data_IF_099990648215
#
_entry.id   IF_099990648215
#
_cell.length_a   1.000
_cell.length_b   1.000
_cell.length_c   1.000
_cell.angle_alpha   90.00
_cell.angle_beta   90.00
_cell.angle_gamma   90.00
#
_symmetry.space_group_name_H-M   'P 1'
#
loop_
_entity.id
_entity.type
_entity.pdbx_description
1 polymer ?
#
# COMPACT_ATOMS: atom_id res chain seq x y z
N UNK A 1 15.07 9.94 10.55
CA UNK A 1 14.07 10.78 9.88
C UNK A 1 13.88 10.17 8.47
N UNK A 2 12.23 10.08 8.65
CA UNK A 2 11.87 9.48 7.40
C UNK A 2 11.99 9.50 5.91
N UNK A 3 12.48 8.95 5.20
CA UNK A 3 13.21 9.58 3.60
C UNK A 3 11.91 8.92 2.98
N UNK A 4 10.62 9.36 3.18
CA UNK A 4 9.97 9.50 2.04
C UNK A 4 9.62 10.64 1.65
N UNK A 5 9.22 10.33 0.10
CA UNK A 5 9.27 11.49 -0.92
C UNK A 5 7.81 11.49 -1.46
N UNK A 6 7.35 13.03 -2.28
CA UNK A 6 6.47 12.93 -2.64
C UNK A 6 6.88 12.70 -4.32
N UNK A 7 5.64 12.15 -5.00
CA UNK A 7 6.28 12.03 -6.34
C UNK A 7 4.80 12.44 -6.94
N UNK A 8 4.95 13.00 -7.83
CA UNK A 8 3.87 13.81 -9.31
C UNK A 8 4.27 13.38 -11.09
N UNK A 9 3.34 13.00 -11.41
CA UNK A 9 3.51 12.94 -12.97
C UNK A 9 2.65 13.38 -13.74
N UNK A 10 2.70 13.90 -14.51
CA UNK A 10 1.50 14.45 -15.70
C UNK A 10 2.29 14.35 -17.36
N UNK A 11 1.10 14.14 -18.19
CA UNK A 11 1.30 13.89 -19.61
C UNK A 11 0.39 14.94 -20.16
N UNK A 12 1.09 14.90 -21.13
CA UNK A 12 1.07 16.23 -22.03
C UNK A 12 0.88 15.46 -23.35
N UNK A 13 -0.24 15.59 -23.85
CA UNK A 13 -0.64 15.00 -25.47
C UNK A 13 -0.64 16.27 -26.27
N UNK A 14 0.72 16.01 -26.87
CA UNK A 14 1.29 16.91 -27.93
C UNK A 14 2.28 16.19 -29.46
N UNK A 15 1.68 16.50 -30.55
CA UNK A 15 3.04 16.50 -31.52
C UNK A 15 4.19 17.12 -30.86
N UNK A 16 5.15 16.53 -31.27
CA UNK A 16 6.36 16.75 -30.61
C UNK A 16 7.54 17.03 -31.51
N UNK A 17 7.59 18.12 -32.20
CA UNK A 17 8.56 18.65 -33.44
C UNK A 17 10.10 18.32 -32.66
N UNK A 18 10.75 17.80 -34.53
CA UNK A 18 12.14 17.79 -33.61
C UNK A 18 12.74 18.75 -33.51
N UNK A 19 13.53 18.54 -32.40
CA UNK A 19 14.31 19.65 -31.37
C UNK A 19 13.51 20.10 -30.22
N UNK A 20 12.38 20.01 -30.54
CA UNK A 20 11.30 20.33 -29.22
C UNK A 20 11.82 20.77 -27.51
N UNK A 21 12.44 19.56 -27.27
CA UNK A 21 12.86 19.31 -26.05
C UNK A 21 14.32 20.02 -25.76
N UNK A 22 15.49 20.03 -26.98
CA UNK A 22 16.19 20.96 -26.62
C UNK A 22 15.73 22.44 -26.32
N UNK A 23 15.17 22.86 -27.33
CA UNK A 23 14.74 24.49 -27.04
C UNK A 23 13.96 24.79 -25.97
N UNK A 24 13.20 23.78 -25.00
CA UNK A 24 12.80 23.86 -23.96
C UNK A 24 13.88 23.68 -22.68
N UNK A 25 14.88 22.89 -22.91
CA UNK A 25 15.66 22.74 -22.04
C UNK A 25 16.13 24.15 -22.00
N UNK A 26 16.57 24.57 -22.94
CA UNK A 26 17.56 26.00 -23.09
C UNK A 26 16.84 27.16 -23.04
N UNK A 27 15.52 27.14 -23.05
CA UNK A 27 14.57 28.09 -22.13
C UNK A 27 14.73 28.39 -20.72
N UNK A 28 14.36 26.45 -20.28
CA UNK A 28 14.63 26.73 -18.66
C UNK A 28 15.42 26.39 -17.76
N UNK A 29 16.54 26.31 -18.31
CA UNK A 29 18.02 26.39 -17.82
C UNK A 29 18.19 27.77 -16.91
N UNK A 30 18.11 28.80 -17.48
CA UNK A 30 17.97 29.61 -16.95
C UNK A 30 17.08 30.04 -15.39
N UNK A 31 16.51 29.01 -15.19
CA UNK A 31 15.57 29.32 -14.12
C UNK A 31 15.76 27.83 -13.15
N UNK A 32 16.29 26.95 -13.90
CA UNK A 32 16.32 25.44 -13.44
C UNK A 32 17.76 24.60 -13.54
N UNK A 33 18.75 23.93 -13.25
CA UNK A 33 19.75 23.76 -13.36
C UNK A 33 19.63 22.38 -13.58
N UNK A 34 20.21 22.17 -15.02
CA UNK A 34 19.80 20.42 -15.75
C UNK A 34 21.07 19.89 -15.32
N UNK A 35 20.63 18.26 -15.29
CA UNK A 35 21.63 17.68 -14.77
C UNK A 35 22.04 16.49 -16.08
N UNK A 36 21.65 15.71 -16.54
CA UNK A 36 21.82 15.51 -17.75
C UNK A 36 23.11 16.03 -18.94
N UNK A 37 22.28 16.91 -19.29
CA UNK A 37 23.24 18.44 -20.15
C UNK A 37 24.28 18.63 -19.71
N UNK A 38 24.49 19.22 -18.42
CA UNK A 38 25.87 19.44 -17.74
C UNK A 38 26.30 18.47 -17.72
N UNK A 39 26.37 17.34 -17.33
CA UNK A 39 27.34 15.95 -17.20
C UNK A 39 27.77 16.33 -18.71
N UNK A 40 27.12 15.77 -19.80
CA UNK A 40 27.49 15.78 -21.45
C UNK A 40 28.47 17.33 -21.44
N UNK A 41 27.94 18.14 -21.30
CA UNK A 41 28.88 19.78 -21.48
C UNK A 41 30.39 19.28 -20.56
N UNK A 42 30.38 18.57 -19.41
CA UNK A 42 31.31 18.60 -18.68
C UNK A 42 32.11 17.38 -19.26
N UNK A 43 31.68 16.57 -19.52
CA UNK A 43 32.46 14.79 -20.29
C UNK A 43 32.96 15.76 -22.13
N UNK A 44 32.12 16.66 -22.85
CA UNK A 44 32.56 17.09 -24.11
C UNK A 44 33.83 18.58 -23.62
N UNK A 45 34.07 18.45 -22.88
CA UNK A 45 34.73 20.13 -22.84
C UNK A 45 35.87 19.18 -22.39
N UNK A 46 35.72 18.09 -21.07
CA UNK A 46 37.45 17.39 -21.31
C UNK A 46 37.84 16.57 -22.36
N UNK A 47 36.90 16.33 -23.26
CA UNK A 47 37.20 15.74 -24.85
C UNK A 47 37.75 16.69 -25.82
N UNK A 48 37.99 17.95 -25.54
CA UNK A 48 38.65 19.23 -26.15
C UNK A 48 37.44 19.47 -27.51
N UNK A 49 36.35 18.50 -27.25
CA UNK A 49 35.30 18.99 -28.55
C UNK A 49 34.42 19.96 -28.09
N UNK A 50 34.58 20.97 -28.99
CA UNK A 50 33.02 21.59 -28.68
C UNK A 50 31.94 21.47 -28.72
N UNK A 51 30.87 21.98 -28.24
CA UNK A 51 29.78 21.84 -27.72
C UNK A 51 29.15 22.34 -29.04
N UNK A 52 28.54 22.22 -30.23
CA UNK A 52 28.11 22.81 -30.85
C UNK A 52 26.87 21.38 -31.17
N UNK A 53 25.35 22.27 -30.51
CA UNK A 53 24.47 22.00 -30.47
C UNK A 53 24.28 20.81 -31.91
N UNK A 54 24.33 21.34 -32.89
CA UNK A 54 24.24 20.86 -33.73
C UNK A 54 24.86 19.41 -34.52
N UNK A 55 25.76 18.85 -33.27
CA UNK A 55 26.63 17.42 -33.65
C UNK A 55 26.46 16.69 -32.41
N UNK A 56 25.71 17.42 -31.47
CA UNK A 56 25.45 16.48 -30.08
C UNK A 56 24.23 16.65 -29.87
N UNK A 57 23.13 16.26 -30.46
CA UNK A 57 21.68 16.70 -29.68
C UNK A 57 21.59 16.01 -28.41
N UNK A 58 20.72 16.78 -27.63
CA UNK A 58 20.20 15.44 -26.52
C UNK A 58 19.48 14.93 -27.09
N UNK A 59 18.81 14.77 -28.01
CA UNK A 59 18.24 13.54 -28.67
C UNK A 59 19.39 12.91 -29.17
N UNK A 60 18.75 11.67 -29.70
CA UNK A 60 19.00 10.87 -30.68
C UNK A 60 18.61 10.73 -31.74
N UNK A 61 19.29 11.33 -33.23
CA UNK A 61 18.27 11.11 -34.54
C UNK A 61 18.13 9.49 -34.76
N UNK A 62 16.94 9.84 -35.35
CA UNK A 62 16.10 8.41 -35.03
C UNK A 62 16.90 7.41 -35.57
N UNK A 63 17.84 7.24 -37.13
CA UNK A 63 18.51 6.14 -37.49
C UNK A 63 19.54 6.03 -36.52
N UNK A 64 20.25 6.68 -35.65
CA UNK A 64 21.33 6.46 -34.83
C UNK A 64 20.37 5.41 -33.82
N UNK A 65 19.36 6.29 -32.55
CA UNK A 65 18.35 5.30 -32.28
C UNK A 65 18.14 3.68 -32.59
N UNK A 66 17.58 4.10 -33.33
CA UNK A 66 16.83 2.56 -33.88
C UNK A 66 18.48 1.39 -34.55
N UNK A 67 19.76 1.80 -34.83
CA UNK A 67 20.54 1.59 -34.74
C UNK A 67 21.18 0.97 -33.45
N UNK A 68 21.33 2.03 -32.58
CA UNK A 68 22.19 1.69 -31.34
C UNK A 68 21.23 0.80 -29.99
N UNK A 69 20.01 1.01 -30.27
CA UNK A 69 18.92 0.74 -29.57
C UNK A 69 17.33 -0.30 -29.88
N UNK A 70 17.92 -1.25 -30.74
CA UNK A 70 17.00 -1.85 -31.77
C UNK A 70 15.90 -2.65 -30.90
N UNK A 71 15.96 -3.28 -29.57
CA UNK A 71 15.32 -3.40 -28.82
C UNK A 71 14.75 -2.94 -27.31
N UNK A 72 14.74 -1.87 -27.79
CA UNK A 72 14.35 -0.72 -26.28
C UNK A 72 13.37 0.01 -27.10
N UNK A 73 12.14 -0.08 -25.68
CA UNK A 73 11.22 1.61 -25.68
C UNK A 73 12.38 2.69 -24.99
N UNK A 74 12.96 3.49 -25.61
CA UNK A 74 14.13 4.49 -25.32
C UNK A 74 13.06 5.65 -25.40
N UNK A 75 13.76 6.42 -24.18
CA UNK A 75 13.23 8.34 -24.52
C UNK A 75 13.71 8.76 -26.05
N UNK A 76 13.08 9.38 -26.53
CA UNK A 76 13.96 10.14 -27.78
C UNK A 76 14.65 11.66 -27.02
N UNK A 77 14.56 11.78 -26.00
CA UNK A 77 14.58 13.00 -24.81
C UNK A 77 14.40 13.34 -23.67
N UNK A 78 14.87 14.29 -22.87
CA UNK A 78 14.43 14.42 -21.85
C UNK A 78 15.71 15.03 -20.58
N UNK A 79 15.55 15.79 -19.66
CA UNK A 79 16.34 15.93 -19.05
C UNK A 79 15.93 15.73 -17.12
N UNK A 80 17.10 15.58 -16.34
CA UNK A 80 16.14 15.84 -15.42
C UNK A 80 17.18 17.20 -14.65
N UNK A 81 16.01 18.41 -13.60
CA UNK A 81 16.82 19.44 -12.91
C UNK A 81 16.87 19.51 -11.29
N UNK A 82 17.72 19.90 -11.32
CA UNK A 82 18.27 19.91 -9.65
C UNK A 82 17.99 21.12 -8.93
N UNK A 83 17.17 20.90 -8.52
CA UNK A 83 17.03 22.31 -7.31
C UNK A 83 17.52 22.14 -5.58
N UNK A 84 17.67 23.64 -5.43
CA UNK A 84 18.46 23.92 -4.31
C UNK A 84 17.77 23.52 -2.74
N UNK A 85 16.73 22.79 -2.98
CA UNK A 85 15.48 22.15 -1.67
C UNK A 85 15.54 20.89 -1.79
N UNK A 86 16.33 19.85 -2.71
CA UNK A 86 16.85 18.83 -2.54
C UNK A 86 15.77 18.52 -3.56
N UNK A 87 14.90 18.66 -4.17
CA UNK A 87 13.76 17.95 -5.23
C UNK A 87 14.32 18.10 -6.74
N UNK A 88 13.80 16.94 -7.29
CA UNK A 88 13.84 16.90 -8.78
C UNK A 88 13.04 17.44 -9.16
N UNK A 89 13.11 17.70 -10.52
CA UNK A 89 12.29 18.11 -11.28
C UNK A 89 12.53 17.33 -12.78
N UNK A 90 11.47 16.45 -13.66
CA UNK A 90 11.79 16.06 -15.11
C UNK A 90 11.17 16.34 -15.73
N UNK A 91 11.51 16.35 -17.27
CA UNK A 91 11.04 16.18 -18.51
C UNK A 91 11.73 15.13 -19.24
N UNK A 92 10.22 14.02 -19.68
CA UNK A 92 10.65 13.16 -20.48
C UNK A 92 9.70 13.34 -21.97
N UNK A 93 10.59 12.56 -23.07
CA UNK A 93 9.86 12.66 -24.44
C UNK A 93 9.66 11.03 -24.49
N UNK A 94 9.26 10.61 -24.57
CA UNK A 94 8.83 8.87 -24.74
C UNK A 94 8.65 8.82 -26.26
N UNK A 95 7.70 9.48 -26.78
CA UNK A 95 7.64 9.16 -27.98
C UNK A 95 7.52 10.80 -28.65
N UNK A 96 6.71 10.77 -30.02
CA UNK A 96 6.69 11.80 -30.87
C UNK A 96 5.27 12.77 -30.73
N UNK A 97 4.55 11.81 -29.93
CA UNK A 97 3.14 12.42 -29.59
C UNK A 97 2.68 12.75 -28.36
N UNK A 98 3.85 12.91 -27.23
CA UNK A 98 3.28 13.45 -26.02
C UNK A 98 4.44 13.75 -25.31
N UNK A 99 4.66 14.55 -23.84
CA UNK A 99 5.80 14.95 -23.34
C UNK A 99 5.18 14.32 -21.55
N UNK A 100 6.02 14.35 -21.34
CA UNK A 100 5.47 14.07 -19.64
C UNK A 100 6.50 14.79 -18.70
N UNK A 101 6.24 14.73 -17.77
CA UNK A 101 6.82 16.28 -17.08
C UNK A 101 6.59 15.58 -15.36
N UNK A 102 7.09 15.61 -14.53
CA UNK A 102 7.31 15.18 -13.47
C UNK A 102 8.22 15.71 -11.89
N UNK A 103 8.02 15.37 -10.47
CA UNK A 103 9.26 15.42 -9.95
C UNK A 103 9.00 14.30 -8.70
N UNK A 104 10.43 14.44 -8.05
CA UNK A 104 10.42 13.65 -6.81
C UNK A 104 10.93 14.54 -5.70
N UNK A 105 10.35 14.84 -4.55
CA UNK A 105 10.62 16.14 -3.66
C UNK A 105 10.38 15.14 -2.30
N UNK A 106 11.29 15.70 -1.56
CA UNK A 106 11.17 15.48 0.02
C UNK A 106 9.05 15.52 0.23
N UNK A 107 9.18 14.91 1.39
CA UNK A 107 7.86 15.04 2.13
C UNK A 107 7.31 16.26 2.43
N UNK A 108 6.83 17.05 1.81
CA UNK A 108 6.40 18.61 2.21
C UNK A 108 7.00 19.44 1.99
N UNK A 109 7.68 19.53 0.76
CA UNK A 109 7.99 20.67 -0.27
C UNK A 109 6.99 21.25 -0.42
N UNK A 110 7.76 22.57 -1.15
CA UNK A 110 6.56 22.97 -1.55
C UNK A 110 5.85 23.07 -3.08
N UNK A 111 4.97 22.60 -3.23
CA UNK A 111 4.27 21.98 -4.48
C UNK A 111 4.34 23.32 -5.54
N UNK A 112 4.11 24.30 -4.92
CA UNK A 112 3.69 25.43 -6.13
C UNK A 112 5.15 25.78 -7.03
N UNK A 113 6.20 24.85 -6.18
CA UNK A 113 7.41 25.25 -7.17
C UNK A 113 7.37 24.11 -8.23
N UNK A 114 7.26 22.93 -8.51
CA UNK A 114 6.38 22.36 -8.89
C UNK A 114 5.26 22.31 -10.18
N UNK A 115 4.11 23.32 -9.93
CA UNK A 115 3.66 23.95 -10.94
C UNK A 115 4.03 25.04 -11.89
N UNK A 116 4.76 25.39 -10.83
CA UNK A 116 5.30 26.46 -12.01
C UNK A 116 6.32 25.98 -12.51
N UNK A 117 7.25 25.29 -12.76
CA UNK A 117 8.04 24.26 -13.30
C UNK A 117 6.91 23.75 -15.18
N UNK A 118 6.28 23.06 -14.20
CA UNK A 118 4.70 22.67 -15.22
C UNK A 118 4.14 23.83 -16.28
N UNK A 119 3.46 24.96 -15.43
CA UNK A 119 3.29 26.25 -15.81
C UNK A 119 4.77 27.38 -17.06
N UNK A 120 5.66 27.27 -16.92
CA UNK A 120 7.16 27.60 -17.82
C UNK A 120 7.29 26.54 -18.77
N UNK A 121 7.03 25.46 -18.73
CA UNK A 121 7.41 23.99 -19.99
C UNK A 121 6.10 24.05 -20.77
N UNK A 122 4.61 24.55 -19.90
CA UNK A 122 3.80 23.94 -20.89
C UNK A 122 3.56 25.75 -21.55
N UNK A 123 4.13 26.63 -21.70
CA UNK A 123 4.33 27.93 -22.09
C UNK A 123 5.13 27.70 -23.26
N UNK A 124 6.35 27.65 -23.01
CA UNK A 124 7.19 26.99 -24.14
C UNK A 124 6.85 26.04 -25.16
N UNK A 125 6.33 24.72 -24.71
CA UNK A 125 5.90 24.09 -25.89
C UNK A 125 4.54 24.82 -25.97
N UNK A 126 4.03 25.45 -25.94
CA UNK A 126 2.50 25.98 -26.45
C UNK A 126 3.39 27.03 -27.75
N UNK A 127 4.33 27.55 -27.04
CA UNK A 127 4.80 29.13 -28.00
C UNK A 127 5.52 27.95 -29.16
N UNK A 128 6.05 26.88 -29.09
CA UNK A 128 6.94 26.32 -30.25
C UNK A 128 5.81 25.64 -31.27
N UNK A 129 4.82 25.05 -30.10
CA UNK A 129 4.09 24.38 -31.21
C UNK A 129 2.62 24.91 -31.78
N UNK A 130 2.61 26.04 -31.35
CA UNK A 130 1.29 26.97 -31.85
C UNK A 130 0.37 26.35 -31.51
N UNK A 131 -0.11 25.84 -30.57
CA UNK A 131 -1.29 25.54 -29.42
C UNK A 131 -1.37 25.90 -28.48
N UNK A 132 -2.94 26.40 -27.83
CA UNK A 132 -3.07 26.75 -26.92
C UNK A 132 -3.88 26.59 -25.99
N UNK A 133 -4.81 25.45 -26.55
CA UNK A 133 -5.50 24.65 -25.54
C UNK A 133 -4.99 23.52 -24.78
N UNK A 134 -3.42 23.75 -24.40
CA UNK A 134 -2.50 22.49 -24.00
C UNK A 134 -3.19 22.25 -22.88
N UNK A 135 -3.50 21.07 -22.17
CA UNK A 135 -3.28 20.99 -20.56
C UNK A 135 -2.35 19.65 -20.11
N UNK A 136 -2.18 19.52 -19.12
CA UNK A 136 -1.42 18.36 -18.35
C UNK A 136 -2.42 17.81 -17.99
N UNK A 137 -2.31 16.44 -18.10
CA UNK A 137 -3.30 15.49 -17.76
C UNK A 137 -2.53 14.70 -16.23
N UNK A 138 -2.90 14.56 -15.40
CA UNK A 138 -2.48 13.81 -14.30
C UNK A 138 -2.33 12.13 -14.70
N UNK A 139 -1.19 11.96 -14.38
CA UNK A 139 -0.74 10.04 -14.93
C UNK A 139 -0.75 9.41 -13.07
N UNK A 140 -2.24 8.57 -13.76
CA UNK A 140 -2.58 8.01 -12.47
C UNK A 140 -2.77 6.47 -12.50
N UNK A 141 -2.24 5.74 -11.65
CA UNK A 141 -2.65 4.18 -11.96
C UNK A 141 -3.53 3.68 -11.54
N UNK A 142 -4.52 4.66 -11.69
CA UNK A 142 -5.53 4.33 -10.69
C UNK A 142 -6.84 4.02 -12.22
N UNK A 143 -7.28 3.20 -12.19
CA UNK A 143 -7.99 2.48 -13.42
C UNK A 143 -9.74 3.44 -12.61
N UNK A 144 -10.64 3.25 -14.06
CA UNK A 144 -11.78 3.95 -14.42
C UNK A 144 -12.66 3.23 -13.21
N UNK A 145 -12.91 1.74 -13.21
CA UNK A 145 -13.17 1.28 -11.90
C UNK A 145 -13.33 1.85 -10.73
N UNK A 146 -11.87 1.55 -10.58
CA UNK A 146 -11.66 2.42 -8.94
C UNK A 146 -12.13 3.89 -8.54
N UNK A 147 -12.28 4.74 -9.69
CA UNK A 147 -12.84 6.36 -9.49
C UNK A 147 -13.89 5.81 -9.20
N UNK A 148 -14.80 5.21 -10.04
CA UNK A 148 -16.41 4.66 -9.85
C UNK A 148 -16.90 4.56 -8.19
N UNK A 149 -16.08 3.30 -7.69
CA UNK A 149 -16.14 2.57 -6.62
C UNK A 149 -15.95 3.80 -5.74
N UNK A 150 -14.89 4.75 -5.48
CA UNK A 150 -14.45 5.88 -4.65
C UNK A 150 -15.03 6.57 -4.20
N UNK A 151 -16.09 6.54 -5.09
CA UNK A 151 -17.09 7.88 -4.27
C UNK A 151 -18.13 7.66 -3.95
N UNK A 152 -18.69 5.77 -3.50
CA UNK A 152 -19.30 5.27 -2.40
C UNK A 152 -18.59 4.92 -1.24
N UNK A 153 -17.07 5.12 -1.25
CA UNK A 153 -16.42 4.71 0.33
C UNK A 153 -16.57 5.60 1.32
N UNK A 154 -16.47 5.43 2.40
CA UNK A 154 -16.39 5.76 3.39
C UNK A 154 -15.35 6.79 4.42
N UNK A 155 -15.73 8.35 4.60
CA UNK A 155 -14.48 8.81 4.76
C UNK A 155 -14.30 8.51 6.38
N UNK A 156 -13.13 8.12 7.11
CA UNK A 156 -13.20 7.66 8.38
C UNK A 156 -12.25 9.12 8.88
N UNK A 157 -12.29 9.57 9.90
CA UNK A 157 -11.29 10.47 10.92
C UNK A 157 -11.26 10.24 12.00
N UNK A 158 -10.50 9.42 12.58
CA UNK A 158 -10.04 8.57 13.98
C UNK A 158 -9.17 9.57 14.78
N UNK A 159 -9.84 9.72 16.21
CA UNK A 159 -9.91 10.92 17.48
C UNK A 159 -8.54 10.03 18.03
N UNK A 160 -7.80 11.12 18.98
CA UNK A 160 -6.80 10.54 19.66
C UNK A 160 -7.03 8.75 20.38
N UNK A 161 -8.42 8.98 20.63
CA UNK A 161 -9.17 7.92 22.05
C UNK A 161 -9.25 6.68 20.87
N UNK A 162 -9.59 6.91 19.66
CA UNK A 162 -9.85 5.47 18.82
C UNK A 162 -8.35 5.25 18.35
N UNK A 163 -7.19 5.90 18.60
CA UNK A 163 -5.85 5.89 18.38
C UNK A 163 -5.37 4.98 19.43
N UNK A 164 -5.74 5.01 20.94
CA UNK A 164 -5.48 4.51 21.61
C UNK A 164 -6.10 3.56 22.00
N UNK A 165 -7.20 3.16 21.61
CA UNK A 165 -8.22 1.88 22.03
C UNK A 165 -7.77 1.06 20.82
N UNK A 166 -7.49 1.54 19.50
CA UNK A 166 -7.45 0.57 18.49
C UNK A 166 -6.36 -0.29 18.90
N UNK A 167 -5.35 0.85 19.26
CA UNK A 167 -3.62 -0.57 19.57
C UNK A 167 -3.60 -1.55 20.66
N UNK A 168 -5.22 -1.23 21.93
CA UNK A 168 -5.02 -1.76 22.78
C UNK A 168 -5.65 -3.37 22.27
N UNK A 169 -6.72 -3.18 21.41
CA UNK A 169 -7.37 -4.51 20.37
C UNK A 169 -6.77 -5.10 19.74
N UNK A 170 -4.94 -4.77 19.74
CA UNK A 170 -3.79 -5.34 18.65
C UNK A 170 -3.96 -6.74 19.36
N UNK A 171 -3.69 -6.99 20.70
CA UNK A 171 -3.80 -8.12 21.47
C UNK A 171 -5.11 -8.87 21.28
N UNK A 172 -4.72 -10.29 21.02
CA UNK A 172 -5.69 -11.36 20.82
C UNK A 172 -6.52 -11.14 22.21
N UNK A 173 -5.76 -11.09 23.09
CA UNK A 173 -6.65 -11.66 24.35
C UNK A 173 -7.72 -10.40 25.10
N UNK A 174 -7.23 -8.83 24.61
CA UNK A 174 -8.14 -7.60 25.04
C UNK A 174 -9.29 -7.56 23.83
N UNK A 175 -8.82 -8.10 22.36
CA UNK A 175 -9.68 -8.01 21.46
C UNK A 175 -11.29 -9.10 21.70
N UNK A 176 -10.73 -10.18 22.16
CA UNK A 176 -11.29 -11.60 22.45
C UNK A 176 -12.53 -11.04 23.73
N UNK A 177 -11.32 -10.34 24.58
CA UNK A 177 -12.76 -10.09 26.41
C UNK A 177 -13.13 -8.78 25.90
N UNK A 178 -13.24 -7.73 25.07
CA UNK A 178 -14.22 -7.20 24.44
C UNK A 178 -15.40 -7.33 23.72
N UNK A 179 -14.99 -8.10 22.86
CA UNK A 179 -15.93 -8.89 21.74
C UNK A 179 -17.07 -9.79 22.42
N UNK A 180 -16.79 -10.50 23.35
CA UNK A 180 -16.95 -11.43 24.83
C UNK A 180 -18.16 -10.00 25.20
N UNK A 181 -17.92 -9.17 26.06
CA UNK A 181 -18.26 -7.83 26.56
C UNK A 181 -19.56 -7.44 25.49
N UNK A 182 -19.14 -7.35 24.53
CA UNK A 182 -20.11 -6.55 23.43
C UNK A 182 -21.47 -7.61 23.39
N UNK A 183 -20.86 -8.96 22.75
CA UNK A 183 -21.68 -9.91 22.36
C UNK A 183 -23.16 -10.34 23.60
N UNK A 184 -22.59 -10.19 24.98
CA UNK A 184 -23.71 -10.61 26.17
C UNK A 184 -24.18 -9.31 26.68
N UNK A 185 -23.41 -8.18 25.91
CA UNK A 185 -23.82 -6.85 26.44
C UNK A 185 -23.83 -6.42 28.53
N UNK A 186 -23.98 -6.90 29.38
CA UNK A 186 -24.63 -7.34 30.42
C UNK A 186 -23.63 -8.17 31.42
N UNK A 187 -22.59 -8.41 31.60
CA UNK A 187 -21.87 -9.92 32.64
C UNK A 187 -21.05 -9.58 33.49
N UNK A 188 -21.12 -9.79 34.52
CA UNK A 188 -21.00 -9.94 35.98
C UNK A 188 -19.26 -10.08 35.84
N UNK A 189 -18.45 -9.36 36.47
CA UNK A 189 -16.81 -9.48 36.59
C UNK A 189 -16.51 -10.76 36.64
N UNK A 190 -16.83 -11.68 37.83
CA UNK A 190 -16.61 -13.02 38.03
C UNK A 190 -16.74 -13.86 37.04
N UNK A 191 -17.85 -13.73 35.85
CA UNK A 191 -17.68 -14.66 34.92
C UNK A 191 -17.47 -14.30 33.67
N UNK A 192 -16.56 -13.37 33.88
CA UNK A 192 -15.24 -13.13 32.39
C UNK A 192 -13.90 -13.75 33.64
N UNK A 193 -13.84 -14.08 34.80
CA UNK A 193 -12.58 -14.73 35.35
C UNK A 193 -12.83 -16.60 35.35
N UNK A 194 -11.31 -16.70 34.97
CA UNK A 194 -11.24 -18.22 35.41
C UNK A 194 -10.21 -17.98 36.73
N UNK A 195 -9.74 -19.10 37.67
CA UNK A 195 -8.68 -18.83 38.58
C UNK A 195 -7.45 -18.51 37.79
N UNK A 196 -7.03 -18.82 36.87
CA UNK A 196 -5.58 -18.89 36.04
C UNK A 196 -5.66 -17.42 35.13
N UNK A 197 -6.49 -17.01 35.32
CA UNK A 197 -6.52 -15.36 34.27
C UNK A 197 -7.08 -14.70 35.15
N UNK A 198 -7.51 -14.53 36.65
CA UNK A 198 -8.47 -13.62 37.19
C UNK A 198 -7.30 -12.10 37.08
N UNK A 199 -5.77 -11.79 37.18
CA UNK A 199 -5.33 -11.04 37.26
C UNK A 199 -5.18 -10.09 36.07
N UNK A 200 -4.89 -10.71 35.30
CA UNK A 200 -5.06 -10.08 33.66
C UNK A 200 -6.23 -9.50 33.09
N UNK A 201 -7.74 -10.46 33.56
CA UNK A 201 -8.62 -9.95 33.20
C UNK A 201 -8.71 -8.61 33.99
N UNK A 202 -8.62 -8.86 35.04
CA UNK A 202 -8.77 -7.53 35.98
C UNK A 202 -8.09 -6.31 35.50
N UNK A 203 -6.79 -6.66 34.52
CA UNK A 203 -5.99 -5.30 34.64
C UNK A 203 -6.83 -4.77 33.21
N UNK A 204 -7.19 -5.53 32.27
CA UNK A 204 -8.01 -5.68 30.80
C UNK A 204 -9.18 -4.48 31.25
N UNK A 205 -10.26 -4.89 32.26
CA UNK A 205 -11.22 -4.25 32.62
C UNK A 205 -10.82 -3.21 33.02
N UNK A 206 -10.01 -2.86 34.07
CA UNK A 206 -9.33 -1.50 34.45
C UNK A 206 -8.96 -0.53 33.42
N UNK A 207 -8.63 -1.09 32.25
CA UNK A 207 -7.38 -0.38 31.19
C UNK A 207 -9.03 -0.11 30.18
N UNK A 208 -9.76 -1.20 30.20
CA UNK A 208 -10.75 -0.54 29.29
C UNK A 208 -11.87 0.39 29.88
N UNK A 209 -12.26 0.62 30.89
CA UNK A 209 -12.63 1.18 31.71
C UNK A 209 -12.41 3.05 31.37
N UNK A 210 -10.70 3.19 31.55
CA UNK A 210 -9.87 3.62 31.70
C UNK A 210 -10.16 4.90 30.15
N UNK A 211 -10.22 3.43 29.41
CA UNK A 211 -10.30 4.24 27.84
C UNK A 211 -11.57 4.11 27.79
N UNK A 212 -12.72 4.04 28.49
CA UNK A 212 -14.59 4.21 27.75
C UNK A 212 -14.75 3.41 26.91
N UNK A 213 -14.06 2.25 27.10
CA UNK A 213 -14.28 1.00 26.06
C UNK A 213 -15.67 -0.11 26.77
N UNK A 214 -16.13 0.53 27.95
CA UNK A 214 -17.06 -0.37 28.98
C UNK A 214 -16.97 0.81 30.19
N UNK A 215 -18.39 0.52 30.81
CA UNK A 215 -18.80 1.04 31.70
C UNK A 215 -19.10 -0.24 32.83
N UNK A 216 -18.83 0.45 34.19
CA UNK A 216 -18.33 -0.80 35.27
C UNK A 216 -19.87 -0.19 36.36
N UNK A 217 -20.55 -1.18 36.37
CA UNK A 217 -21.63 -0.82 37.48
C UNK A 217 -21.51 -1.77 38.63
N UNK A 218 -22.10 -1.62 39.90
CA UNK A 218 -22.29 -2.31 40.78
C UNK A 218 -23.67 -2.68 40.91
N UNK A 219 -23.95 -4.25 41.09
CA UNK A 219 -25.06 -4.61 41.07
C UNK A 219 -25.43 -5.50 42.81
N UNK A 220 -26.49 -4.83 43.41
CA UNK A 220 -26.70 -5.74 44.69
C UNK A 220 -27.61 -6.66 44.95
N UNK A 221 -27.71 -7.91 44.72
CA UNK A 221 -28.09 -9.57 45.45
C UNK A 221 -28.65 -9.47 46.70
N UNK A 222 -29.27 -9.55 47.18
CA UNK A 222 -29.80 -10.39 48.63
C UNK A 222 -28.79 -11.53 48.75
N UNK A 223 -27.87 -11.82 49.96
CA UNK A 223 -27.73 -13.08 50.36
C UNK A 223 -28.46 -14.26 50.76
N UNK A 224 -29.75 -13.78 50.93
CA UNK A 224 -30.61 -14.88 51.74
C UNK A 224 -31.55 -15.24 50.71
N UNK A 225 -31.79 -14.35 49.44
CA UNK A 225 -32.69 -14.89 48.29
C UNK A 225 -32.18 -14.84 46.30
N UNK A 226 -30.46 -14.71 46.88
CA UNK A 226 -30.57 -14.59 45.85
C UNK A 226 -30.42 -13.37 44.19
N UNK A 227 -31.92 -13.07 44.68
CA UNK A 227 -32.60 -11.68 43.63
C UNK A 227 -31.91 -10.81 43.35
N UNK A 228 -31.74 -10.13 42.26
CA UNK A 228 -31.28 -9.08 42.36
C UNK A 228 -32.05 -7.35 42.98
N UNK A 229 -31.95 -6.45 43.77
CA UNK A 229 -32.37 -5.02 44.62
C UNK A 229 -32.13 -4.40 43.22
N UNK A 230 -30.97 -4.19 43.07
CA UNK A 230 -30.90 -2.46 42.74
C UNK A 230 -29.50 -2.61 42.09
N UNK A 231 -28.79 -1.76 40.79
CA UNK A 231 -27.84 -0.92 40.26
C UNK A 231 -27.80 0.09 40.45
N UNK A 232 -26.47 0.74 40.74
CA UNK A 232 -25.54 1.86 40.83
C UNK A 232 -24.49 2.11 40.23
N UNK A 233 -24.23 3.11 39.70
CA UNK A 233 -22.99 3.62 38.90
C UNK A 233 -21.35 3.56 39.86
N UNK A 234 -21.68 3.60 41.08
CA UNK A 234 -20.23 3.74 42.12
C UNK A 234 -20.96 2.61 43.30
N UNK A 235 -19.60 2.66 43.77
CA UNK A 235 -20.25 1.71 45.29
C UNK A 235 -20.36 2.47 46.62
N UNK A 236 -19.53 3.93 46.15
CA UNK A 236 -19.70 5.01 47.29
C UNK A 236 -21.61 5.46 47.19
N UNK A 237 -21.96 5.07 45.77
CA UNK A 237 -23.60 5.27 45.88
C UNK A 237 -24.32 4.19 46.98
N UNK A 238 -23.55 3.02 46.85
CA UNK A 238 -24.42 1.81 48.12
C UNK A 238 -23.78 2.38 49.44
N UNK A 239 -22.80 3.05 49.90
CA UNK A 239 -22.55 3.39 51.21
C UNK A 239 -23.24 3.96 51.82
N UNK A 240 -23.88 5.57 51.11
CA UNK A 240 -24.41 7.05 51.14
C UNK A 240 -25.69 6.06 51.00
N UNK A 241 -26.25 5.48 50.22
CA UNK A 241 -27.29 5.02 50.43
C UNK A 241 -27.77 3.94 51.63
N UNK A 242 -26.56 3.18 52.27
CA UNK A 242 -26.61 2.53 53.33
C UNK A 242 -26.73 3.49 54.83
N UNK A 243 -26.21 4.71 54.70
CA UNK A 243 -25.84 5.94 55.40
C UNK A 243 -27.71 6.53 56.00
N UNK A 244 -28.29 6.72 54.93
CA UNK A 244 -29.32 6.96 54.97
C UNK A 244 -30.47 6.00 55.56
N UNK A 245 -29.90 4.97 55.23
CA UNK A 245 -30.54 3.77 55.81
C UNK A 245 -31.59 2.91 55.49
N UNK A 246 -31.32 2.91 53.74
CA UNK A 246 -31.77 2.45 52.77
C UNK A 246 -31.44 0.35 53.24
N UNK A 247 -32.52 -0.23 53.42
CA UNK A 247 -32.32 -1.94 53.73
C UNK A 247 -33.01 -2.63 52.18
N UNK A 248 -32.56 -3.95 52.22
CA UNK A 248 -33.15 -4.79 51.52
C UNK A 248 -34.38 -5.20 51.18
N UNK A 249 -35.25 -4.84 50.63
CA UNK A 249 -37.11 -4.64 50.51
C UNK A 249 -37.36 -5.93 50.23
N UNK A 250 -36.19 -7.46 50.96
CA UNK A 250 -36.75 -8.79 50.52
C UNK A 250 -36.13 -9.49 51.80
N UNK A 251 -35.02 -9.04 52.73
CA UNK A 251 -34.75 -9.67 53.99
C UNK A 251 -34.47 -8.76 55.09
N UNK A 252 -34.45 -7.41 55.16
CA UNK A 252 -34.52 -6.43 55.58
C UNK A 252 -33.14 -5.87 56.57
N UNK A 253 -31.91 -6.55 55.77
CA UNK A 253 -30.89 -5.91 56.71
C UNK A 253 -30.13 -4.96 55.00
N UNK A 254 -29.70 -4.24 55.90
CA UNK A 254 -28.76 -3.08 55.22
C UNK A 254 -28.47 -3.23 53.51
N UNK A 255 -28.30 -2.36 53.00
CA UNK A 255 -27.80 -3.01 51.30
C UNK A 255 -26.40 -2.65 51.04
N UNK A 256 -25.54 -2.17 52.32
CA UNK A 256 -23.98 -2.30 52.52
C UNK A 256 -23.68 -4.18 52.99
N UNK A 257 -24.82 -4.56 53.63
CA UNK A 257 -24.26 -5.85 54.11
C UNK A 257 -24.89 -7.24 52.89
N UNK A 258 -25.30 -6.53 52.02
CA UNK A 258 -25.93 -7.40 50.74
C UNK A 258 -24.49 -7.79 49.87
N UNK A 259 -24.63 -8.67 48.86
CA UNK A 259 -23.83 -9.36 48.19
C UNK A 259 -23.93 -8.13 46.92
N UNK A 260 -22.30 -7.13 46.40
CA UNK A 260 -22.15 -6.54 45.82
C UNK A 260 -21.19 -7.34 44.39
N UNK A 261 -21.78 -7.68 43.53
CA UNK A 261 -21.24 -7.85 42.39
C UNK A 261 -20.63 -6.50 41.32
N UNK A 262 -19.56 -6.58 40.23
CA UNK A 262 -18.93 -5.73 39.24
C UNK A 262 -19.87 -6.30 38.32
N UNK A 263 -20.84 -5.52 37.62
CA UNK A 263 -21.35 -5.78 36.34
C UNK A 263 -20.50 -4.92 35.05
N UNK A 264 -19.87 -5.23 33.91
CA UNK A 264 -19.56 -4.73 33.41
C UNK A 264 -20.47 -5.33 31.81
N UNK A 265 -20.76 -3.09 31.27
CA UNK A 265 -21.47 -3.18 29.75
C UNK A 265 -20.53 -3.06 28.78
N UNK A 266 -20.62 -3.53 27.78
CA UNK A 266 -20.11 -2.45 26.58
C UNK A 266 -20.15 -1.13 26.47
N UNK A 267 -19.90 -0.10 26.22
CA UNK A 267 -19.57 1.44 26.48
C UNK A 267 -20.17 1.37 24.69
N UNK A 268 -21.01 2.96 23.94
CA UNK A 268 -21.11 2.72 23.10
C UNK A 268 -19.99 3.30 22.14
N UNK A 269 -18.59 3.83 22.56
CA UNK A 269 -17.28 3.81 22.06
C UNK A 269 -16.90 2.67 21.81
N UNK A 270 -17.01 1.37 22.53
CA UNK A 270 -16.47 -0.10 22.89
C UNK A 270 -17.16 -0.63 21.38
N UNK A 271 -18.63 -0.56 21.59
CA UNK A 271 -19.41 -1.48 20.08
C UNK A 271 -18.89 -0.07 19.09
N UNK A 272 -19.20 0.54 18.71
CA UNK A 272 -18.27 1.31 17.64
C UNK A 272 -17.13 0.99 17.06
N UNK A 273 -16.12 0.96 17.92
CA UNK A 273 -14.84 0.38 17.74
C UNK A 273 -15.11 -1.06 17.11
N UNK A 274 -15.82 -2.18 17.98
CA UNK A 274 -15.73 -3.80 17.63
C UNK A 274 -17.04 -3.88 16.58
N UNK A 275 -17.78 -2.78 15.88
CA UNK A 275 -18.63 -2.88 14.73
C UNK A 275 -17.79 -2.92 13.33
N UNK A 276 -18.59 -4.04 12.32
CA UNK A 276 -17.64 -4.00 11.53
C UNK A 276 -15.98 -3.57 11.63
N UNK A 277 -15.26 -4.71 12.45
CA UNK A 277 -14.17 -4.52 13.13
C UNK A 277 -13.54 -3.42 12.56
N UNK A 278 -14.11 -2.05 13.40
CA UNK A 278 -13.57 -0.39 12.87
C UNK A 278 -12.09 0.11 13.27
N UNK A 279 -11.72 -0.86 14.37
CA UNK A 279 -10.28 -0.83 15.29
C UNK A 279 -9.11 -1.45 13.97
N UNK A 280 -9.50 -2.16 12.66
CA UNK A 280 -8.31 -2.43 12.31
C UNK A 280 -7.68 -1.19 11.41
N UNK A 281 -8.90 -0.29 10.21
CA UNK A 281 -8.47 0.46 9.42
C UNK A 281 -7.76 1.60 10.39
N UNK A 282 -8.47 1.61 11.64
CA UNK A 282 -8.22 2.95 12.49
C UNK A 282 -6.63 2.91 12.83
N UNK A 283 -6.39 1.82 13.41
CA UNK A 283 -4.86 1.10 13.47
C UNK A 283 -3.75 1.24 11.86
N UNK A 284 -4.43 0.70 11.52
CA UNK A 284 -3.78 1.20 9.71
C UNK A 284 -3.23 2.46 9.41
N UNK A 285 -4.51 3.05 9.73
CA UNK A 285 -5.03 5.06 9.77
C UNK A 285 -3.57 5.74 10.45
N UNK A 286 -3.28 5.19 11.62
CA UNK A 286 -2.41 5.61 12.38
C UNK A 286 -1.05 5.44 12.22
N UNK A 287 -0.74 4.16 11.62
CA UNK A 287 0.63 3.97 10.99
C UNK A 287 0.97 4.55 9.51
N UNK A 288 -0.39 5.07 8.50
CA UNK A 288 -0.30 5.65 7.28
C UNK A 288 0.11 7.18 8.05
N UNK A 289 -0.67 7.79 8.89
CA UNK A 289 -0.60 9.21 9.61
C UNK A 289 0.64 9.63 9.78
N UNK A 290 1.34 8.66 10.39
CA UNK A 290 2.74 8.95 11.13
C UNK A 290 4.05 9.05 9.92
N UNK A 291 3.92 7.85 9.39
CA UNK A 291 4.52 8.18 7.66
C UNK A 291 3.68 9.67 6.96
N UNK A 292 3.03 10.54 7.35
CA UNK A 292 2.73 11.65 6.71
C UNK A 292 1.05 11.42 5.46
N UNK A 293 0.83 10.33 5.26
CA UNK A 293 0.05 10.36 4.86
C UNK A 293 -1.06 10.96 4.93
N UNK A 294 -1.80 11.54 4.24
CA UNK A 294 -2.71 12.41 4.48
C UNK A 294 -4.51 11.76 3.82
N UNK A 295 -5.23 12.05 4.80
CA UNK A 295 -6.44 11.82 4.50
C UNK A 295 -7.23 11.28 3.48
N UNK A 296 -6.93 12.84 2.45
CA UNK A 296 -7.15 12.83 0.80
C UNK A 296 -6.72 11.71 0.32
N UNK A 297 -5.74 10.80 0.69
CA UNK A 297 -5.15 9.63 -0.27
C UNK A 297 -5.57 8.65 -0.27
N UNK A 298 -6.18 7.80 0.70
CA UNK A 298 -6.68 6.99 1.57
C UNK A 298 -8.49 6.83 1.29
N UNK A 299 -9.13 5.61 0.82
CA UNK A 299 -10.68 5.46 0.85
C UNK A 299 -10.61 4.09 1.61
N UNK A 300 -11.57 3.92 2.21
CA UNK A 300 -12.07 2.84 3.24
C UNK A 300 -13.20 2.13 2.57
N UNK A 301 -13.20 1.05 2.57
CA UNK A 301 -14.91 0.02 1.86
C UNK A 301 -15.10 -1.18 3.18
N UNK A 302 -15.79 -0.43 3.89
CA UNK A 302 -15.71 -1.24 5.09
C UNK A 302 -17.01 -3.01 4.25
N UNK A 303 -16.79 -3.03 2.95
CA UNK A 303 -17.80 -4.07 2.62
C UNK A 303 -19.62 -3.82 3.37
N UNK A 304 -20.01 -5.11 3.11
CA UNK A 304 -21.05 -5.98 3.63
C UNK A 304 -20.76 -6.43 5.00
N UNK A 305 -21.70 -6.39 5.83
CA UNK A 305 -21.82 -7.18 7.14
C UNK A 305 -20.89 -8.53 7.00
N UNK A 306 -20.72 -8.99 6.44
CA UNK A 306 -20.21 -10.69 6.18
C UNK A 306 -18.73 -10.12 5.13
N UNK A 307 -18.34 -8.94 4.49
CA UNK A 307 -16.86 -9.11 3.84
C UNK A 307 -15.80 -8.40 4.67
N UNK A 308 -14.62 -8.34 4.15
CA UNK A 308 -13.76 -7.99 4.99
C UNK A 308 -13.39 -6.55 4.52
N UNK A 309 -12.53 -5.62 5.84
CA UNK A 309 -12.34 -3.79 5.54
C UNK A 309 -11.18 -3.92 4.35
N UNK A 310 -11.58 -3.21 3.19
CA UNK A 310 -10.83 -2.76 2.70
C UNK A 310 -10.20 -1.20 2.66
N UNK A 311 -8.91 -1.10 2.52
CA UNK A 311 -8.44 0.43 2.77
C UNK A 311 -7.51 0.39 1.50
N UNK A 312 -7.93 1.66 0.58
CA UNK A 312 -7.05 1.42 -0.97
C UNK A 312 -6.04 2.75 -0.54
N UNK A 313 -4.91 2.62 -0.71
CA UNK A 313 -4.02 4.28 -0.90
C UNK A 313 -3.97 4.61 -2.17
N UNK A 314 -3.92 6.07 -2.27
CA UNK A 314 -3.03 5.90 -4.09
C UNK A 314 -1.94 7.21 -3.06
N UNK A 315 -0.81 6.44 -3.45
CA UNK A 315 0.53 7.03 -3.48
C UNK A 315 1.56 6.81 -4.17
N UNK A 316 2.26 7.85 -4.63
CA UNK A 316 3.41 7.93 -5.69
C UNK A 316 2.79 6.90 -7.12
N UNK A 317 1.66 7.66 -7.26
CA UNK A 317 1.37 6.98 -8.41
C UNK A 317 1.24 5.65 -8.80
N UNK A 318 0.55 5.04 -7.39
CA UNK A 318 0.64 3.45 -7.11
C UNK A 318 -0.80 3.52 -6.46
N UNK A 319 -1.90 2.18 -7.29
CA UNK A 319 -2.88 1.74 -6.22
C UNK A 319 -2.40 0.71 -5.58
N UNK A 320 -2.09 0.96 -3.98
CA UNK A 320 -2.44 -0.32 -3.52
C UNK A 320 -3.63 -0.34 -2.37
N UNK A 321 -3.67 -1.77 -2.02
CA UNK A 321 -4.91 -1.76 -1.46
C UNK A 321 -4.47 -2.44 -0.47
N UNK A 322 -4.87 -2.94 1.37
CA UNK A 322 -5.35 -3.16 1.83
C UNK A 322 -6.23 -4.12 2.86
N UNK A 323 -6.45 -5.13 2.29
CA UNK A 323 -7.61 -6.04 3.24
C UNK A 323 -7.16 -6.15 4.53
N UNK A 324 -7.90 -6.06 5.19
CA UNK A 324 -8.13 -6.75 6.70
C UNK A 324 -8.85 -7.69 7.72
N UNK A 325 -8.68 -8.51 7.68
CA UNK A 325 -9.59 -9.80 8.54
C UNK A 325 -9.20 -10.12 9.54
N UNK A 326 -10.57 -10.27 10.42
CA UNK A 326 -10.48 -11.34 12.14
C UNK A 326 -10.84 -12.97 11.80
N UNK A 327 -10.91 -13.04 10.60
CA UNK A 327 -11.37 -14.59 10.35
C UNK A 327 -10.77 -15.48 9.87
N UNK A 328 -11.33 -16.21 9.84
CA UNK A 328 -9.80 -17.73 9.21
C UNK A 328 -9.90 -17.80 7.75
N UNK A 329 -8.91 -17.10 7.19
CA UNK A 329 -8.98 -17.09 5.42
C UNK A 329 -9.29 -18.20 4.59
N UNK A 330 -10.57 -18.33 3.82
CA UNK A 330 -11.03 -19.18 2.98
C UNK A 330 -10.87 -18.98 2.24
N UNK A 331 -11.29 -19.71 1.04
CA UNK A 331 -11.15 -19.69 -0.61
C UNK A 331 -11.87 -18.65 -0.95
N UNK A 332 -13.09 -18.89 -0.23
CA UNK A 332 -13.74 -17.43 -0.87
C UNK A 332 -13.18 -16.20 -0.51
N UNK A 333 -12.85 -16.06 0.60
CA UNK A 333 -11.82 -14.56 1.03
C UNK A 333 -10.90 -14.38 -0.44
N UNK A 334 -10.36 -15.58 -0.70
CA UNK A 334 -9.27 -15.79 -1.53
C UNK A 334 -9.70 -15.04 -2.98
N UNK A 335 -10.78 -15.70 -3.75
CA UNK A 335 -11.78 -15.40 -4.45
C UNK A 335 -11.78 -13.60 -4.61
N UNK A 336 -12.49 -13.43 -3.61
CA UNK A 336 -13.07 -12.25 -3.60
C UNK A 336 -12.08 -10.71 -3.51
N UNK A 337 -10.66 -11.23 -3.01
CA UNK A 337 -9.35 -10.65 -2.50
C UNK A 337 -9.15 -10.33 -4.07
N UNK A 338 -8.75 -11.49 -4.93
CA UNK A 338 -8.29 -11.81 -6.11
C UNK A 338 -9.53 -10.83 -7.56
N UNK A 339 -10.63 -10.86 -6.89
CA UNK A 339 -11.46 -10.26 -8.03
C UNK A 339 -11.38 -8.34 -7.79
N UNK A 340 -11.07 -8.03 -6.46
CA UNK A 340 -11.04 -6.96 -6.03
C UNK A 340 -9.86 -6.25 -7.16
N UNK A 341 -8.64 -7.16 -6.73
CA UNK A 341 -7.16 -6.87 -7.51
C UNK A 341 -7.37 -6.44 -8.74
N UNK A 342 -7.82 -7.83 -9.72
CA UNK A 342 -8.11 -7.43 -11.11
C UNK A 342 -9.06 -6.20 -11.37
N UNK A 343 -10.07 -6.25 -10.78
CA UNK A 343 -11.58 -5.24 -10.97
C UNK A 343 -10.88 -3.50 -10.84
N UNK A 344 -9.73 -3.19 -10.10
CA UNK A 344 -9.29 -2.30 -9.78
C UNK A 344 -7.50 -2.05 -10.27
N UNK A 345 -7.36 -3.08 -10.65
CA UNK A 345 -6.07 -2.82 -11.64
C UNK A 345 -4.62 -2.43 -10.42
N UNK A 346 -4.92 -3.20 -9.41
CA UNK A 346 -4.22 -3.16 -8.02
C UNK A 346 -2.59 -3.49 -8.52
N UNK A 347 -1.46 -2.45 -7.63
CA UNK A 347 -0.26 -2.44 -8.53
C UNK A 347 0.69 -3.07 -7.14
N UNK A 348 0.21 -3.06 -5.56
CA UNK A 348 0.23 -3.81 -4.00
C UNK A 348 -0.85 -4.14 -3.78
N UNK A 349 -0.97 -5.40 -3.42
CA UNK A 349 -2.51 -5.74 -2.28
C UNK A 349 -1.75 -6.36 -0.92
N UNK A 350 -1.77 -5.93 0.27
CA UNK A 350 -1.63 -6.40 1.06
C UNK A 350 -2.81 -7.15 2.07
N UNK A 351 -2.52 -8.26 2.27
CA UNK A 351 -3.45 -8.93 3.41
C UNK A 351 -3.11 -9.05 4.99
N UNK A 352 -3.97 -8.43 5.70
CA UNK A 352 -3.61 -8.06 7.33
C UNK A 352 -4.83 -8.42 7.95
N UNK A 353 -4.18 -9.93 8.76
CA UNK A 353 -5.05 -10.72 9.63
C UNK A 353 -4.66 -10.90 10.50
N UNK A 354 -5.79 -10.88 11.94
CA UNK A 354 -5.00 -11.22 12.83
C UNK A 354 -4.70 -12.72 13.24
N UNK A 355 -5.11 -13.49 12.13
CA UNK A 355 -4.46 -15.07 12.30
C UNK A 355 -4.05 -15.54 11.08
N UNK A 356 -2.93 -16.50 11.20
CA UNK A 356 -2.37 -17.01 10.54
C UNK A 356 -3.39 -17.41 9.29
N UNK A 357 -2.28 -17.11 7.99
CA UNK A 357 -2.34 -17.58 6.64
C UNK A 357 -2.31 -18.22 6.40
N UNK A 358 -2.59 -19.84 5.87
CA UNK A 358 -1.92 -20.78 5.58
C UNK A 358 -1.30 -20.71 4.13
N UNK A 359 0.14 -21.42 4.65
CA UNK A 359 0.78 -21.03 3.40
C UNK A 359 0.28 -21.82 1.96
N UNK A 360 -0.23 -22.91 1.89
CA UNK A 360 -1.26 -23.10 0.76
C UNK A 360 -1.90 -22.07 -0.17
N UNK A 361 -3.10 -21.25 0.69
CA UNK A 361 -3.38 -20.14 0.11
C UNK A 361 -2.61 -18.84 0.08
N UNK A 362 -1.51 -18.58 0.74
CA UNK A 362 -0.59 -17.71 0.11
C UNK A 362 -0.03 -18.17 -1.08
N UNK A 363 0.66 -18.99 -1.73
CA UNK A 363 1.21 -19.71 -3.01
C UNK A 363 -0.37 -19.44 -3.61
N UNK A 364 -1.15 -20.07 -3.82
CA UNK A 364 -2.31 -19.72 -4.59
C UNK A 364 -2.45 -18.55 -4.83
N UNK A 365 -2.89 -17.57 -3.96
CA UNK A 365 -3.07 -16.29 -4.26
C UNK A 365 -2.05 -15.66 -5.26
N UNK A 366 -0.87 -15.67 -5.02
CA UNK A 366 0.35 -15.64 -5.46
C UNK A 366 0.13 -16.00 -7.43
N UNK A 367 0.00 -17.31 -7.25
CA UNK A 367 -0.15 -17.69 -8.26
C UNK A 367 -1.33 -17.26 -9.77
N UNK A 368 -2.59 -16.69 -8.92
CA UNK A 368 -3.81 -15.87 -9.26
C UNK A 368 -3.36 -14.89 -9.68
N UNK A 369 -2.47 -13.87 -8.84
CA UNK A 369 -2.32 -12.82 -9.12
C UNK A 369 -0.81 -12.38 -9.67
N UNK A 370 -0.90 -12.70 -10.90
CA UNK A 370 0.70 -12.94 -11.11
C UNK A 370 1.28 -11.31 -11.10
N UNK A 371 0.64 -10.08 -11.45
CA UNK A 371 0.44 -9.04 -12.14
C UNK A 371 0.81 -7.99 -11.01
N UNK A 372 0.13 -8.38 -9.59
CA UNK A 372 -0.05 -7.60 -8.27
C UNK A 372 1.28 -8.09 -7.60
N UNK A 373 1.85 -7.45 -6.66
CA UNK A 373 2.52 -7.41 -5.34
C UNK A 373 1.82 -7.71 -4.37
N UNK A 374 2.22 -9.44 -3.90
CA UNK A 374 0.96 -9.56 -2.68
C UNK A 374 1.69 -9.52 -1.51
N UNK A 375 1.82 -9.19 -0.51
CA UNK A 375 2.19 -9.45 0.50
C UNK A 375 1.01 -9.42 1.48
N UNK A 376 1.78 -10.24 2.66
CA UNK A 376 0.78 -11.02 3.95
C UNK A 376 1.74 -10.47 5.69
N UNK A 377 0.91 -9.70 6.21
CA UNK A 377 0.82 -9.39 7.46
C UNK A 377 0.25 -10.11 8.45
N UNK A 378 0.63 -10.66 9.24
CA UNK A 378 0.01 -12.07 10.25
C UNK A 378 0.41 -10.54 11.83
N UNK A 379 -0.88 -10.69 12.34
CA UNK A 379 -1.10 -9.89 13.32
C UNK A 379 -0.69 -8.19 12.97
N UNK A 380 -1.31 -7.16 13.61
CA UNK A 380 -0.77 -6.03 14.11
C UNK A 380 0.56 -5.40 14.98
N UNK A 381 0.87 -6.53 15.64
CA UNK A 381 2.41 -6.71 16.15
C UNK A 381 3.38 -5.97 15.27
N UNK A 382 4.28 -4.44 15.27
CA UNK A 382 5.14 -4.01 14.28
C UNK A 382 4.29 -3.29 13.05
N UNK A 383 3.25 -3.15 12.79
CA UNK A 383 2.60 -2.80 12.14
C UNK A 383 3.11 -1.58 11.01
N UNK A 384 3.48 -0.67 12.08
CA UNK A 384 4.24 0.97 11.94
C UNK A 384 5.71 0.23 10.55
N UNK A 385 6.48 -0.42 11.50
CA UNK A 385 7.93 -0.28 10.39
C UNK A 385 7.68 -1.20 9.33
N UNK A 386 6.48 -2.54 9.30
CA UNK A 386 5.99 -3.25 7.93
C UNK A 386 5.70 -2.52 7.16
N UNK A 387 4.48 -1.37 7.41
CA UNK A 387 4.09 -0.63 6.55
C UNK A 387 5.29 0.28 6.10
N UNK A 388 6.12 0.39 6.93
CA UNK A 388 7.41 2.15 6.35
C UNK A 388 8.03 1.22 5.62
N UNK A 389 8.40 -0.04 5.30
CA UNK A 389 9.09 -0.85 4.64
C UNK A 389 8.55 -1.09 3.36
N UNK A 390 7.41 -1.41 3.49
CA UNK A 390 6.69 -1.85 2.03
C UNK A 390 6.62 -0.46 0.74
N UNK A 391 6.53 0.93 2.10
CA UNK A 391 6.01 2.63 1.31
C UNK A 391 7.61 2.41 0.68
N UNK A 392 8.64 2.36 1.38
CA UNK A 392 9.96 2.61 0.85
C UNK A 392 10.05 2.11 -0.03
N UNK A 393 9.61 0.98 -0.31
CA UNK A 393 10.40 -0.72 -1.20
C UNK A 393 9.60 0.00 -2.50
N UNK A 394 8.27 0.28 -2.46
CA UNK A 394 7.25 0.61 -3.45
C UNK A 394 8.22 2.02 -3.96
N UNK A 395 8.08 3.34 -2.91
CA UNK A 395 8.65 4.35 -3.46
C UNK A 395 9.90 4.30 -4.37
N UNK A 396 10.92 3.61 -3.61
CA UNK A 396 12.48 2.83 -4.60
C UNK A 396 12.07 2.61 -5.73
N UNK A 397 11.15 1.64 -5.63
CA UNK A 397 10.56 0.65 -7.21
C UNK A 397 10.07 2.39 -8.51
N UNK A 398 9.25 2.99 -7.84
CA UNK A 398 8.89 4.29 -8.59
C UNK A 398 10.21 5.09 -9.34
N UNK A 399 10.96 5.27 -8.01
CA UNK A 399 12.37 6.78 -8.32
C UNK A 399 12.78 6.08 -9.17
N UNK A 400 13.15 4.45 -9.48
CA UNK A 400 14.53 2.99 -10.10
C UNK A 400 13.20 3.60 -11.72
N UNK A 401 12.22 3.24 -11.44
CA UNK A 401 11.16 3.13 -12.63
C UNK A 401 11.48 4.47 -14.01
N UNK A 402 11.51 5.48 -12.94
CA UNK A 402 11.46 7.06 -13.09
C UNK A 402 12.69 7.66 -14.19
N UNK A 403 13.44 6.85 -13.31
CA UNK A 403 15.05 7.20 -13.64
C UNK A 403 15.28 6.54 -14.85
N UNK A 404 15.13 5.06 -15.19
CA UNK A 404 15.65 3.68 -15.80
C UNK A 404 14.96 4.70 -17.31
N UNK A 405 14.08 5.43 -17.63
CA UNK A 405 13.84 6.05 -18.91
C UNK A 405 15.45 6.89 -19.50
N UNK A 406 16.21 7.44 -18.49
CA UNK A 406 16.91 8.61 -18.74
C UNK A 406 18.20 7.39 -18.82
N UNK A 407 18.27 6.32 -18.95
CA UNK A 407 19.58 5.34 -18.58
C UNK A 407 20.79 5.59 -20.15
N UNK A 408 19.65 5.50 -21.06
CA UNK A 408 19.89 6.02 -22.64
C UNK A 408 20.81 7.34 -22.74
N UNK A 409 20.15 8.13 -22.30
CA UNK A 409 20.82 9.81 -22.16
C UNK A 409 22.12 10.13 -21.76
N UNK A 410 22.41 9.01 -20.65
CA UNK A 410 23.51 9.36 -19.78
C UNK A 410 24.35 8.10 -19.49
N UNK A 411 25.47 7.83 -19.28
CA UNK A 411 26.50 7.01 -18.66
C UNK A 411 26.74 6.51 -17.71
N UNK A 412 26.39 8.03 -16.72
CA UNK A 412 26.33 8.07 -15.32
C UNK A 412 25.18 7.01 -14.89
N UNK A 413 25.52 6.38 -13.46
CA UNK A 413 23.98 5.74 -12.98
C UNK A 413 23.47 6.97 -12.01
N UNK A 414 22.54 7.39 -13.02
CA UNK A 414 21.63 8.08 -12.27
C UNK A 414 20.69 7.20 -11.16
N UNK A 415 20.53 6.19 -11.08
CA UNK A 415 19.24 5.73 -10.08
C UNK A 415 20.13 5.91 -8.76
N UNK A 416 21.31 4.97 -8.64
CA UNK A 416 22.18 5.21 -7.22
C UNK A 416 22.72 6.68 -6.81
N UNK A 417 22.81 7.33 -7.98
CA UNK A 417 23.13 8.70 -7.10
C UNK A 417 21.53 9.78 -6.65
N UNK A 418 20.55 9.37 -7.57
CA UNK A 418 19.16 9.84 -7.14
C UNK A 418 18.51 9.10 -5.72
N UNK A 419 18.65 8.11 -5.88
CA UNK A 419 18.57 7.44 -4.69
C UNK A 419 19.59 7.67 -3.37
N UNK A 420 20.53 7.86 -3.02
CA UNK A 420 21.19 8.44 -1.89
C UNK A 420 21.78 9.86 -1.74
N UNK A 421 20.74 10.77 -2.51
CA UNK A 421 20.59 11.61 -2.50
C UNK A 421 19.58 12.17 -2.34
N UNK A 422 18.46 11.24 -1.28
CA UNK A 422 17.18 10.91 -0.87
C UNK A 422 17.35 10.29 0.25
N UNK A 423 18.05 9.80 0.03
CA UNK A 423 18.41 8.80 1.37
C UNK A 423 19.53 8.31 1.66
N UNK A 424 20.66 9.02 2.17
CA UNK A 424 22.17 8.24 2.24
C UNK A 424 22.32 6.87 2.90
N UNK A 425 21.28 6.25 3.87
CA UNK A 425 21.59 4.93 3.67
C UNK A 425 20.70 3.83 2.76
N UNK A 426 20.51 4.29 1.78
CA UNK A 426 19.95 3.30 0.58
C UNK A 426 21.19 2.59 0.58
N UNK A 427 21.47 0.78 0.80
CA UNK A 427 22.68 0.37 0.00
C UNK A 427 22.86 0.03 -1.35
N UNK A 428 23.98 0.56 -1.73
CA UNK A 428 24.31 0.58 -3.34
C UNK A 428 23.58 -0.79 -3.65
N UNK A 429 22.73 -0.62 -5.16
CA UNK A 429 22.11 -1.40 -5.96
C UNK A 429 22.89 -2.35 -6.37
N UNK A 430 23.34 -3.62 -6.32
CA UNK A 430 24.05 -4.93 -6.83
C UNK A 430 23.01 -4.91 -8.25
N UNK A 431 23.41 -4.08 -9.32
CA UNK A 431 22.72 -4.44 -10.45
C UNK A 431 23.56 -5.78 -10.94
N UNK A 432 22.02 -6.48 -10.98
CA UNK A 432 22.13 -8.12 -11.31
C UNK A 432 22.95 -8.16 -13.38
N UNK A 433 24.18 -7.83 -13.39
CA UNK A 433 24.38 -8.30 -14.81
C UNK A 433 23.64 -9.53 -15.20
N UNK A 434 22.70 -9.17 -16.18
CA UNK A 434 22.23 -9.93 -17.19
C UNK A 434 23.56 -10.75 -17.51
N UNK A 435 23.44 -12.19 -17.37
CA UNK A 435 24.07 -13.04 -18.14
C UNK A 435 24.34 -12.73 -19.46
N UNK A 436 25.78 -12.03 -19.99
CA UNK A 436 25.93 -12.45 -21.61
C UNK A 436 26.11 -13.52 -21.86
N UNK A 437 24.60 -13.30 -23.28
CA UNK A 437 24.34 -14.41 -23.76
C UNK A 437 25.33 -14.44 -24.79
N UNK A 438 26.34 -15.94 -24.65
CA UNK A 438 27.28 -16.53 -25.30
C UNK A 438 26.48 -16.26 -26.54
N UNK A 439 27.03 -15.59 -27.48
CA UNK A 439 26.05 -15.98 -28.93
C UNK A 439 27.36 -17.39 -29.09
N UNK A 440 26.47 -19.16 -29.18
CA UNK A 440 27.19 -20.06 -29.50
C UNK A 440 26.59 -19.76 -31.01
N UNK A 441 27.60 -19.74 -32.63
CA UNK A 441 27.64 -19.91 -33.63
C UNK A 441 27.29 -21.12 -33.75
N UNK A 442 26.24 -21.38 -34.55
CA UNK A 442 25.32 -22.27 -35.01
C UNK A 442 25.98 -22.54 -36.34
N UNK A 443 27.28 -23.35 -36.76
CA UNK A 443 27.51 -23.38 -38.06
C UNK A 443 25.73 -23.67 -38.96
N UNK A 444 25.53 -23.08 -40.07
CA UNK A 444 24.79 -23.19 -40.64
C UNK A 444 24.70 -24.29 -41.99
N UNK A 445 24.15 -25.89 -41.23
CA UNK A 445 24.41 -26.86 -42.41
C UNK A 445 22.52 -26.86 -42.90
N UNK A 446 22.73 -26.68 -44.48
CA UNK A 446 21.79 -26.90 -45.14
C UNK A 446 21.16 -27.81 -45.59
N UNK A 447 19.97 -27.87 -45.80
CA UNK A 447 19.19 -29.01 -45.51
C UNK A 447 19.38 -29.56 -46.98
N UNK A 448 19.17 -31.13 -46.99
CA UNK A 448 19.43 -31.37 -48.73
C UNK A 448 18.14 -32.50 -48.96
N UNK A 449 17.66 -32.32 -49.59
CA UNK A 449 16.07 -32.47 -50.26
C UNK A 449 16.02 -34.31 -50.42
N UNK A 450 15.21 -34.71 -49.87
CA UNK A 450 14.38 -36.20 -50.29
C UNK A 450 14.97 -37.22 -51.12
N UNK A 451 14.67 -38.44 -51.03
CA UNK A 451 14.42 -39.44 -51.38
C UNK A 451 13.39 -40.39 -51.12
N UNK A 452 12.12 -41.08 -51.83
CA UNK A 452 10.85 -41.33 -51.11
C UNK A 452 10.58 -43.04 -51.59
N UNK A 453 9.99 -43.56 -50.68
CA UNK A 453 9.07 -45.04 -50.42
C UNK A 453 9.50 -46.29 -50.52
N UNK A 454 9.09 -47.22 -49.97
CA UNK A 454 8.15 -48.04 -50.09
C UNK A 454 7.83 -48.56 -48.76
N UNK A 455 6.12 -49.10 -48.34
CA UNK A 455 5.47 -49.94 -47.43
C UNK A 455 5.23 -51.40 -48.00
N UNK A 456 5.14 -52.30 -46.89
CA UNK A 456 4.33 -53.05 -46.68
C UNK A 456 4.74 -54.23 -45.45
N UNK A 457 4.45 -54.83 -44.22
CA UNK A 457 3.21 -55.32 -44.29
C UNK A 457 3.20 -56.60 -43.71
N UNK A 458 2.81 -57.35 -43.04
CA UNK A 458 1.99 -58.47 -42.19
C UNK A 458 2.23 -58.70 -40.68
N UNK A 459 0.97 -58.37 -39.97
CA UNK A 459 0.10 -59.59 -39.65
C UNK A 459 1.03 -60.74 -38.84
N UNK A 460 0.44 -61.13 -37.15
CA UNK A 460 -0.84 -61.41 -36.60
C UNK A 460 -0.46 -61.77 -35.21
N UNK A 461 -2.33 -62.00 -34.25
CA UNK A 461 -2.19 -62.89 -33.40
C UNK A 461 -1.34 -62.90 -32.03
N UNK A 462 -1.79 -62.98 -31.14
CA UNK A 462 -2.81 -63.42 -30.48
C UNK A 462 -2.79 -63.72 -28.46
N UNK A 463 -4.11 -62.59 -28.00
CA UNK A 463 -4.12 -63.59 -26.59
C UNK A 463 -4.87 -62.11 -25.31
N UNK A 464 -5.78 -62.12 -26.06
CA UNK A 464 -6.55 -61.94 -24.68
C UNK A 464 -6.67 -62.72 -23.88
N UNK A 465 -7.17 -62.96 -22.53
CA UNK A 465 -8.03 -63.90 -21.45
C UNK A 465 -7.41 -64.89 -20.65
N UNK A 466 -7.20 -64.45 -19.26
CA UNK A 466 -7.47 -65.01 -18.07
C UNK A 466 -6.71 -65.76 -17.51
N UNK A 467 -6.72 -65.54 -16.22
CA UNK A 467 -7.38 -66.21 -14.87
C UNK A 467 -6.99 -65.40 -13.89
N UNK A 468 -8.11 -65.17 -13.48
CA UNK A 468 -8.38 -64.89 -11.89
C UNK A 468 -7.90 -65.88 -10.83
N UNK A 469 -7.05 -65.84 -9.32
CA UNK A 469 -7.70 -66.57 -8.58
C UNK A 469 -6.67 -65.85 -7.29
N UNK A 470 -7.32 -65.71 -5.82
CA UNK A 470 -7.18 -65.46 -4.80
C UNK A 470 -5.34 -65.51 -3.80
N UNK A 471 -6.02 -64.36 -3.31
CA UNK A 471 -5.63 -63.92 -1.83
C UNK A 471 -5.58 -62.57 -1.96
#
# INVERSE_FOLDING_TARGET
>A
MSGMVWIAQHRLAVEVPEGLGDAVIERIDKDYKPLISDTKKAYWEKLGLKLDRNFAPIYLDMEVYETLFPDRDVLLGGEIFIRDDGAYHYLKIPNWEEVEIGCISPQGANIDEYWKFCESVLHIISEITNKKDLKWELVTAVNQNFWQASKAMEEVSPTELDFKASMELESREAHELLKKIRDVNNILLNKLMDVENREDVQKLVQKFEGMGLIIKDFVVFCKQHGQQIFRVNSKSAIEEASDRGFCCFLCGKAISDERIDELITCSDFGKTLMDRNYWMPVRLIQALQKLGIKPTQYFIDFGDKDEDIDLFLVHNNRLMMFEMTDKKFSLKHAFLFSAKNATFDVDTAILISTEKVPVLMQQHLQQVNQDTDLKFIEGFHGLDERIEGILIEKQRESIVNIVEDFVCLTSVNLQGLLLKSINPNYKDIEIEKKPDIVHEDYDEEEPKKKKKKKKKKKEKESLEEGIKENA
#
